data_IF_459827518938
#
_entry.id   IF_459827518938
#
_cell.length_a   1.000
_cell.length_b   1.000
_cell.length_c   1.000
_cell.angle_alpha   90.00
_cell.angle_beta   90.00
_cell.angle_gamma   90.00
#
_symmetry.space_group_name_H-M   'P 1'
#
loop_
_entity.id
_entity.type
_entity.pdbx_description
1 polymer ?
#
# COMPACT_ATOMS: atom_id res chain seq x y z
N UNK A 1 -9.57 -0.08 3.73
CA UNK A 1 -9.13 -1.47 3.39
C UNK A 1 -9.29 -2.44 4.59
N UNK A 2 -9.50 -3.72 3.85
CA UNK A 2 -9.80 -4.78 4.96
C UNK A 2 -8.20 -5.46 4.75
N UNK A 3 -7.15 -5.84 5.54
CA UNK A 3 -5.97 -6.82 5.35
C UNK A 3 -6.35 -8.60 5.56
N UNK A 4 -5.72 -9.10 5.22
CA UNK A 4 -6.18 -10.72 5.46
C UNK A 4 -4.79 -11.42 5.61
N UNK A 5 -4.51 -12.35 6.57
CA UNK A 5 -3.56 -12.78 6.93
C UNK A 5 -3.21 -13.37 5.99
N UNK A 6 -3.88 -14.30 5.58
CA UNK A 6 -3.58 -15.47 3.90
C UNK A 6 -3.96 -14.87 3.03
N UNK A 7 -4.17 -15.77 1.86
CA UNK A 7 -4.82 -15.78 0.65
C UNK A 7 -5.85 -16.01 0.30
N UNK A 8 -6.45 -15.21 -1.01
CA UNK A 8 -7.84 -15.53 -1.27
C UNK A 8 -9.18 -14.84 0.60
N UNK A 9 -8.49 -14.20 0.79
CA UNK A 9 -9.21 -13.43 2.38
C UNK A 9 -9.41 -13.94 3.18
N UNK A 10 -8.62 -15.36 3.56
CA UNK A 10 -8.64 -16.40 4.59
C UNK A 10 -7.56 -15.30 5.90
N UNK A 11 -8.31 -16.45 7.11
CA UNK A 11 -7.30 -16.23 8.23
C UNK A 11 -7.99 -15.06 8.48
N UNK A 12 -6.95 -14.59 10.01
CA UNK A 12 -7.67 -13.39 10.38
C UNK A 12 -7.28 -11.81 9.85
N UNK A 13 -8.41 -10.64 9.78
CA UNK A 13 -8.55 -9.93 8.98
C UNK A 13 -8.50 -8.48 10.02
N UNK A 14 -8.44 -7.20 9.49
CA UNK A 14 -7.60 -6.43 10.34
C UNK A 14 -8.53 -4.97 9.03
N UNK A 15 -9.32 -4.44 9.55
CA UNK A 15 -10.30 -3.32 9.06
C UNK A 15 -9.01 -1.93 9.63
N UNK A 16 -8.67 -1.26 8.16
CA UNK A 16 -8.11 -0.03 8.28
C UNK A 16 -8.16 0.81 7.52
N UNK A 17 -8.73 2.38 7.92
CA UNK A 17 -9.04 3.50 7.78
C UNK A 17 -8.31 4.45 7.81
N UNK A 18 -7.10 4.36 7.90
CA UNK A 18 -6.07 5.44 7.89
C UNK A 18 -4.88 5.04 7.46
N UNK A 19 -3.69 6.21 7.72
CA UNK A 19 -2.52 5.61 7.63
C UNK A 19 -2.46 4.29 8.74
N UNK A 20 -1.15 3.44 8.65
CA UNK A 20 -0.66 2.64 9.28
C UNK A 20 0.72 2.15 9.42
N UNK A 21 1.49 2.49 10.09
CA UNK A 21 3.01 2.62 10.48
C UNK A 21 3.34 1.11 10.35
N UNK A 22 2.58 0.34 11.18
CA UNK A 22 2.78 -1.18 11.06
C UNK A 22 1.68 -1.53 11.96
N UNK A 23 1.28 -3.06 10.66
CA UNK A 23 0.36 -3.40 10.48
C UNK A 23 0.92 -5.03 11.27
N UNK A 24 1.92 -4.99 11.82
CA UNK A 24 2.45 -6.39 12.48
C UNK A 24 1.80 -6.17 13.88
N UNK A 25 1.53 -5.49 14.45
CA UNK A 25 0.62 -4.81 15.53
C UNK A 25 -0.87 -5.24 15.92
N UNK A 26 -1.26 -5.83 14.47
CA UNK A 26 -2.72 -6.57 14.49
C UNK A 26 -2.69 -7.45 13.81
N UNK A 27 -1.77 -7.87 12.77
CA UNK A 27 -2.08 -9.24 12.11
C UNK A 27 -0.30 -9.88 12.00
N UNK A 28 0.03 -10.87 11.89
CA UNK A 28 1.44 -11.47 12.22
C UNK A 28 2.17 -11.46 10.95
N UNK A 29 1.07 -11.40 9.74
CA UNK A 29 1.12 -11.08 8.24
C UNK A 29 0.50 -11.28 7.55
N UNK A 30 0.78 -10.52 6.40
CA UNK A 30 -0.64 -9.72 5.78
C UNK A 30 -0.33 -10.61 3.81
N UNK A 31 -1.06 -11.49 3.32
CA UNK A 31 -0.95 -11.85 2.27
C UNK A 31 -2.10 -11.44 0.78
N UNK A 32 -3.22 -10.90 1.02
CA UNK A 32 -4.77 -10.23 0.60
C UNK A 32 -5.16 -9.16 1.23
N UNK A 33 -5.66 -8.50 0.35
CA UNK A 33 -6.52 -7.14 0.63
C UNK A 33 -7.69 -7.21 0.00
N UNK A 34 -8.82 -6.20 0.91
CA UNK A 34 -9.90 -5.45 -0.38
C UNK A 34 -9.83 -4.52 -0.02
N UNK A 35 -9.51 -3.41 -0.81
CA UNK A 35 -10.04 -1.86 -0.51
C UNK A 35 -11.27 -1.88 -0.97
N UNK A 36 -12.06 -0.93 -0.18
CA UNK A 36 -13.72 -0.79 -0.16
C UNK A 36 -13.91 0.42 -1.00
N UNK A 37 -12.77 1.26 -0.66
CA UNK A 37 -12.69 3.17 -1.36
C UNK A 37 -11.18 3.46 -1.41
N UNK A 38 -11.48 4.18 -1.94
CA UNK A 38 -10.30 5.44 -2.55
C UNK A 38 -9.02 4.54 -2.88
N UNK A 39 -8.17 4.89 -2.61
CA UNK A 39 -7.11 4.53 -2.85
C UNK A 39 -5.83 4.45 -1.59
N UNK A 40 -4.45 3.56 -2.09
CA UNK A 40 -4.08 3.21 0.02
C UNK A 40 -2.39 2.75 -1.08
N UNK A 41 -1.59 3.58 -0.87
CA UNK A 41 -0.21 3.04 -1.02
C UNK A 41 0.18 2.32 0.50
N UNK A 42 0.38 0.19 -0.13
CA UNK A 42 0.69 -0.50 1.12
C UNK A 42 2.55 -0.51 0.79
N UNK A 43 3.12 -1.01 1.62
CA UNK A 43 4.64 -0.90 1.49
C UNK A 43 5.01 -2.64 2.05
N UNK A 44 6.12 -2.92 1.78
CA UNK A 44 6.86 -4.29 2.57
C UNK A 44 7.29 -3.73 4.10
N UNK A 45 7.83 -2.56 4.28
CA UNK A 45 8.37 -2.70 5.48
C UNK A 45 7.76 -1.62 6.48
N UNK A 46 7.81 -1.47 7.81
CA UNK A 46 7.50 -0.54 8.75
C UNK A 46 7.58 0.72 8.46
N UNK A 47 6.93 1.69 8.69
CA UNK A 47 7.11 3.01 8.93
C UNK A 47 7.37 3.73 7.23
N UNK A 48 6.14 2.83 6.59
CA UNK A 48 6.37 3.55 4.81
C UNK A 48 7.28 3.24 4.60
N UNK A 49 8.00 2.43 4.61
CA UNK A 49 9.48 2.16 3.67
C UNK A 49 9.28 0.60 2.57
N UNK A 50 10.21 0.77 1.93
CA UNK A 50 10.61 -0.37 1.14
C UNK A 50 9.65 -0.32 0.16
N UNK A 51 9.74 -1.16 -0.14
CA UNK A 51 9.13 -1.42 -2.08
C UNK A 51 7.48 -1.13 -1.66
N UNK A 52 7.11 -0.29 -2.48
CA UNK A 52 5.95 0.54 -2.54
C UNK A 52 5.20 -0.19 -3.98
N UNK A 53 3.76 -0.40 -3.57
CA UNK A 53 2.75 -1.38 -3.77
C UNK A 53 1.15 -0.43 -4.18
N UNK A 54 0.86 0.58 -5.11
CA UNK A 54 -0.25 1.33 -5.08
C UNK A 54 -1.79 -0.18 -5.30
N UNK A 55 -2.42 0.83 -4.65
CA UNK A 55 -3.78 -0.26 -4.88
C UNK A 55 -4.84 0.52 -4.69
N UNK A 56 -6.13 0.17 -5.62
CA UNK A 56 -7.28 1.10 -5.83
C UNK A 56 -8.69 0.10 -5.29
N UNK A 57 -9.07 0.87 -4.85
CA UNK A 57 -11.04 -0.11 -4.75
C UNK A 57 -10.91 -1.22 -5.76
N UNK A 58 -11.34 -2.34 -5.13
CA UNK A 58 -11.00 -3.38 -5.65
C UNK A 58 -10.56 -4.89 -4.95
N UNK A 59 -10.23 -5.95 -5.24
CA UNK A 59 -9.89 -7.25 -4.68
C UNK A 59 -9.10 -7.58 -5.05
N UNK A 60 -7.72 -7.92 -3.99
CA UNK A 60 -6.16 -7.99 -3.91
C UNK A 60 -6.16 -9.96 -3.11
N UNK A 61 -6.42 -10.88 -3.93
CA UNK A 61 -6.24 -12.46 -3.50
C UNK A 61 -5.13 -12.80 -3.16
N UNK A 62 -4.02 -12.35 -3.97
CA UNK A 62 -2.65 -12.60 -3.57
C UNK A 62 -1.65 -11.31 -3.58
N UNK A 63 -0.98 -11.12 -3.15
CA UNK A 63 0.22 -10.06 -3.04
C UNK A 63 1.00 -10.47 -3.74
N UNK A 64 1.82 -11.63 -3.83
CA UNK A 64 2.82 -12.21 -4.64
C UNK A 64 2.36 -11.50 -5.96
N UNK A 65 1.52 -11.81 -6.99
CA UNK A 65 0.85 -12.02 -8.22
C UNK A 65 0.92 -10.08 -8.24
N UNK A 66 1.19 -9.23 -7.55
CA UNK A 66 1.64 -8.10 -7.63
C UNK A 66 3.31 -7.70 -7.59
N UNK A 67 4.36 -8.40 -7.54
CA UNK A 67 5.56 -8.68 -7.95
C UNK A 67 6.33 -8.54 -6.36
N UNK A 68 5.28 -9.17 -5.37
CA UNK A 68 5.62 -8.97 -3.75
C UNK A 68 6.23 -10.22 -3.79
N UNK A 69 7.93 -10.17 -2.58
CA UNK A 69 8.73 -11.24 -2.24
C UNK A 69 8.23 -11.45 -1.03
N UNK A 70 7.08 -10.81 -0.19
CA UNK A 70 6.71 -11.05 1.55
C UNK A 70 5.62 -10.72 1.73
N UNK A 71 4.92 -9.93 2.89
CA UNK A 71 3.86 -9.62 3.09
C UNK A 71 3.91 -8.24 3.51
N UNK A 72 2.59 -7.40 3.59
CA UNK A 72 2.27 -5.98 4.05
C UNK A 72 2.76 -6.05 5.21
N UNK A 73 3.67 -4.56 5.21
CA UNK A 73 3.93 -4.20 6.91
C UNK A 73 3.59 -3.05 7.32
N UNK A 74 3.23 -1.35 5.78
CA UNK A 74 2.32 -0.57 6.48
C UNK A 74 1.78 -0.08 5.47
N UNK A 75 0.81 0.88 5.76
CA UNK A 75 0.17 1.41 4.68
C UNK A 75 0.03 3.02 4.64
N UNK A 76 -0.32 3.75 3.60
CA UNK A 76 -0.75 4.88 3.69
C UNK A 76 -1.91 5.09 2.65
N UNK A 77 -2.99 6.16 3.01
CA UNK A 77 -4.21 6.49 2.54
C UNK A 77 -4.15 7.97 1.23
N UNK A 78 -4.24 7.31 0.47
CA UNK A 78 -3.69 8.54 -0.61
C UNK A 78 -5.31 9.40 -0.40
N UNK A 79 -5.03 10.44 -0.34
CA UNK A 79 -6.01 11.78 0.05
C UNK A 79 -6.60 12.00 -1.79
N UNK A 80 -7.60 12.41 -1.82
CA UNK A 80 -8.31 12.43 -3.06
C UNK A 80 -7.77 14.03 -3.55
N UNK A 81 -6.70 14.19 -4.72
CA UNK A 81 -6.12 15.63 -4.97
C UNK A 81 -7.33 16.10 -5.94
N UNK A 82 -7.94 17.71 -5.78
CA UNK A 82 -8.33 18.35 -6.59
C UNK A 82 -7.97 19.43 -6.84
N UNK A 83 -7.11 19.71 -8.06
CA UNK A 83 -6.07 20.41 -8.55
C UNK A 83 -5.90 19.87 -9.74
N UNK A 84 -4.45 20.78 -10.40
CA UNK A 84 -4.14 20.31 -11.79
C UNK A 84 -2.85 19.44 -11.28
N UNK A 85 -2.83 18.21 -12.31
CA UNK A 85 -1.38 17.45 -11.54
C UNK A 85 -0.47 18.40 -12.50
N UNK A 86 1.11 18.70 -11.86
CA UNK A 86 1.91 18.76 -12.78
C UNK A 86 3.15 18.19 -12.01
N UNK A 87 4.23 17.36 -12.98
CA UNK A 87 5.38 16.77 -12.59
C UNK A 87 6.31 17.60 -13.58
N UNK A 88 7.22 17.49 -13.09
CA UNK A 88 8.60 18.02 -13.28
C UNK A 88 9.79 16.70 -13.17
N UNK A 89 10.83 16.37 -14.07
CA UNK A 89 11.44 15.92 -13.99
C UNK A 89 12.98 15.99 -14.40
N UNK A 90 13.99 16.22 -13.13
CA UNK A 90 15.29 16.40 -13.96
C UNK A 90 16.32 15.16 -13.60
N UNK A 91 17.55 15.43 -14.65
CA UNK A 91 17.90 14.16 -14.89
C UNK A 91 19.18 14.53 -13.51
N UNK A 92 19.29 15.26 -12.72
CA UNK A 92 20.45 15.73 -11.78
C UNK A 92 19.64 16.44 -10.43
N UNK A 93 20.54 15.69 -9.19
CA UNK A 93 19.85 16.87 -7.96
C UNK A 93 19.72 18.01 -8.77
N UNK A 94 19.44 19.04 -7.31
CA UNK A 94 19.15 20.63 -7.09
C UNK A 94 18.44 21.23 -8.90
N UNK A 95 17.61 20.52 -8.97
CA UNK A 95 16.73 20.74 -10.36
C UNK A 95 17.89 21.38 -11.93
N UNK A 96 19.12 20.40 -11.80
CA UNK A 96 19.35 20.93 -12.72
C UNK A 96 19.49 19.48 -13.79
N UNK A 97 20.03 19.34 -14.88
CA UNK A 97 20.20 18.79 -16.28
C UNK A 97 18.60 19.05 -17.31
N UNK A 98 18.68 18.37 -18.31
CA UNK A 98 17.19 18.30 -19.42
C UNK A 98 16.09 17.67 -18.60
#
# INVERSE_FOLDING_TARGET
>A
ITFYEERNFGGRSYDCSSDCGDLTSYLSRCYSCRVHSGCFMLYDRTNYMGNQYFVRRGEYPDCMSMGMSDFFRSCRMIPMHRGSFRMRIYERENFEGQ
#
